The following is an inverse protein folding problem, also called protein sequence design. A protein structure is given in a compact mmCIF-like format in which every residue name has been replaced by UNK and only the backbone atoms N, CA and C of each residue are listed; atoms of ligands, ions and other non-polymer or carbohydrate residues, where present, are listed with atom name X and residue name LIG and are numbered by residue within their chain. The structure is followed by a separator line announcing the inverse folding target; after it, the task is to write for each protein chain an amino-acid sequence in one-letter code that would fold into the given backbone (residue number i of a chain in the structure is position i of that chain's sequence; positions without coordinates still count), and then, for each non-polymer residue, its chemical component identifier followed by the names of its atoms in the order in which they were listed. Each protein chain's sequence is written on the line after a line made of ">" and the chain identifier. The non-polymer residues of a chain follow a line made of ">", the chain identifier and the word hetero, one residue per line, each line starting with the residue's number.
data_IF_596569587484
#
_entry.id   IF_596569587484
#
_cell.length_a   1.000
_cell.length_b   1.000
_cell.length_c   1.000
_cell.angle_alpha   90.00
_cell.angle_beta   90.00
_cell.angle_gamma   90.00
#
_symmetry.space_group_name_H-M   'P 1'
#
loop_
_entity.id
_entity.type
_entity.pdbx_description
1 polymer ?
#
# COMPACT_ATOMS: atom_id res chain seq x y z
N UNK A 1 -9.20 20.78 -12.94
CA UNK A 1 -8.82 20.10 -11.64
C UNK A 1 -8.31 18.87 -10.70
N UNK A 2 -7.94 18.08 -12.04
CA UNK A 2 -7.41 16.61 -12.16
C UNK A 2 -6.18 16.53 -11.82
N UNK A 3 -5.14 17.75 -11.85
CA UNK A 3 -3.73 17.61 -12.07
C UNK A 3 -2.79 17.82 -10.49
N UNK A 4 -3.50 18.37 -9.85
CA UNK A 4 -2.96 19.14 -8.37
C UNK A 4 -3.17 17.34 -7.71
N UNK A 5 -4.10 16.94 -7.71
CA UNK A 5 -4.48 15.80 -6.45
C UNK A 5 -3.45 14.92 -7.31
N UNK A 6 -3.39 14.71 -8.39
CA UNK A 6 -2.13 13.71 -9.00
C UNK A 6 -1.14 14.10 -8.48
N UNK A 7 -0.33 15.31 -8.18
CA UNK A 7 0.96 15.74 -7.90
C UNK A 7 0.92 14.87 -6.15
N UNK A 8 0.10 15.64 -5.67
CA UNK A 8 0.07 15.36 -3.87
C UNK A 8 -0.03 13.97 -3.58
N UNK A 9 -0.82 13.16 -4.33
CA UNK A 9 -0.84 11.29 -4.24
C UNK A 9 0.90 10.92 -4.45
N UNK A 10 0.98 11.37 -5.53
CA UNK A 10 2.79 10.87 -5.93
C UNK A 10 3.49 11.39 -4.58
N UNK A 11 3.47 12.44 -4.20
CA UNK A 11 4.47 13.35 -3.29
C UNK A 11 4.65 12.49 -1.88
N UNK A 12 3.09 11.98 -1.49
CA UNK A 12 2.61 11.04 -0.36
C UNK A 12 3.12 9.65 -0.74
N UNK A 13 2.83 9.44 -2.24
CA UNK A 13 3.56 7.56 -2.20
C UNK A 13 5.07 7.75 -2.04
N UNK A 14 5.63 8.85 -2.92
CA UNK A 14 7.39 8.81 -2.52
C UNK A 14 7.47 8.84 -0.93
N UNK A 15 7.05 10.05 -0.36
CA UNK A 15 7.65 10.22 0.73
C UNK A 15 7.17 9.06 1.97
N UNK A 16 6.16 8.39 1.54
CA UNK A 16 5.77 6.79 2.29
C UNK A 16 6.96 5.67 2.05
N UNK A 17 7.48 5.80 0.91
CA UNK A 17 8.28 4.37 0.17
C UNK A 17 9.44 5.13 1.10
N UNK A 18 9.84 6.50 1.64
CA UNK A 18 11.19 6.60 1.88
C UNK A 18 11.31 6.37 3.37
N UNK A 19 9.83 6.71 3.91
CA UNK A 19 9.63 6.48 5.77
C UNK A 19 9.92 5.02 5.74
N UNK A 20 9.19 4.01 4.84
CA UNK A 20 9.57 2.61 5.03
C UNK A 20 10.93 2.00 5.13
N UNK A 21 11.71 2.75 4.16
CA UNK A 21 13.37 2.71 4.14
C UNK A 21 13.86 3.00 4.82
N UNK A 22 13.26 3.89 6.01
CA UNK A 22 13.92 4.40 7.41
C UNK A 22 13.86 4.09 8.25
N UNK A 23 12.60 2.61 8.52
CA UNK A 23 11.96 1.98 9.14
C UNK A 23 11.32 3.18 10.19
N UNK A 24 10.99 4.20 9.36
CA UNK A 24 9.60 4.97 10.15
C UNK A 24 8.36 4.28 9.56
N UNK A 25 7.77 3.03 10.18
CA UNK A 25 6.41 2.35 9.37
C UNK A 25 5.14 3.07 9.61
N UNK A 26 5.19 3.70 11.06
CA UNK A 26 3.90 4.38 11.20
C UNK A 26 3.68 6.01 10.46
N UNK A 27 4.86 6.53 9.89
CA UNK A 27 4.84 7.44 8.56
C UNK A 27 4.42 6.85 7.47
N UNK A 28 4.84 5.88 6.76
CA UNK A 28 4.96 5.20 5.89
C UNK A 28 3.33 4.71 6.00
N UNK A 29 3.12 4.28 6.63
CA UNK A 29 1.52 4.08 6.91
C UNK A 29 0.30 5.05 6.77
N UNK A 30 0.91 6.20 7.61
CA UNK A 30 0.43 7.26 7.58
C UNK A 30 0.15 8.17 5.93
N UNK A 31 1.06 7.84 5.44
CA UNK A 31 1.15 8.46 4.06
C UNK A 31 0.91 7.63 3.01
N UNK A 32 0.67 6.54 3.20
CA UNK A 32 0.36 5.84 1.87
C UNK A 32 -1.64 5.19 1.96
N UNK A 33 -2.12 5.68 3.64
CA UNK A 33 -3.33 5.81 3.83
C UNK A 33 -4.17 7.12 3.32
N UNK A 34 -2.94 7.99 3.36
CA UNK A 34 -3.12 9.26 2.18
C UNK A 34 -3.37 9.45 0.81
N UNK A 35 -2.51 8.91 0.58
CA UNK A 35 -2.84 7.77 -1.10
C UNK A 35 -4.03 7.49 -1.17
N UNK A 36 -4.29 6.60 -0.76
CA UNK A 36 -5.45 5.79 -0.81
C UNK A 36 -6.55 6.29 -0.49
N UNK A 37 -6.39 7.88 0.22
CA UNK A 37 -7.82 8.20 0.23
C UNK A 37 -8.27 9.07 -0.48
N UNK A 38 -7.52 9.40 -2.11
CA UNK A 38 -7.22 10.21 -2.70
C UNK A 38 -8.22 9.37 -4.17
N UNK A 39 -8.59 8.28 -4.11
CA UNK A 39 -9.11 7.28 -4.70
C UNK A 39 -7.97 7.07 -5.75
N UNK A 40 -6.73 6.95 -5.89
CA UNK A 40 -6.11 6.79 -7.03
C UNK A 40 -6.93 5.15 -8.15
N UNK A 41 -6.12 5.49 -8.89
CA UNK A 41 -6.44 4.30 -9.75
C UNK A 41 -5.07 3.26 -10.23
N UNK A 42 -5.61 2.49 -11.07
CA UNK A 42 -4.37 1.60 -11.74
C UNK A 42 -3.00 1.55 -10.69
N UNK A 43 -2.04 1.78 -11.57
CA UNK A 43 -0.59 1.08 -11.03
C UNK A 43 -0.35 2.01 -9.47
N UNK A 44 -1.12 3.21 -9.60
CA UNK A 44 -0.11 3.96 -8.06
C UNK A 44 -1.14 3.23 -6.85
N UNK A 45 -2.58 2.70 -7.34
CA UNK A 45 -3.41 2.18 -5.98
C UNK A 45 -3.03 0.94 -6.06
N UNK A 46 -2.63 0.13 -6.62
CA UNK A 46 -1.71 -1.56 -6.85
C UNK A 46 -0.68 -1.04 -6.04
N UNK A 47 0.47 -0.57 -5.89
CA UNK A 47 1.54 -0.04 -5.61
C UNK A 47 1.16 0.31 -4.13
N UNK A 48 0.51 1.14 -3.97
CA UNK A 48 0.01 2.06 -2.11
C UNK A 48 -0.50 1.15 -1.93
N UNK A 49 -0.83 0.09 -2.34
CA UNK A 49 -2.23 -1.28 -1.35
C UNK A 49 -0.62 -1.99 -0.79
N UNK A 50 -0.08 -2.43 -1.60
CA UNK A 50 1.08 -3.10 -1.50
C UNK A 50 2.00 -2.84 -0.50
N UNK A 51 2.37 -1.58 -0.35
CA UNK A 51 3.81 -0.87 0.07
C UNK A 51 3.08 -0.71 1.69
N UNK A 52 1.64 -0.59 1.79
CA UNK A 52 0.94 -0.38 3.23
C UNK A 52 0.56 -1.93 3.51
N UNK A 53 0.94 -2.70 2.81
CA UNK A 53 0.56 -4.23 3.13
C UNK A 53 1.99 -4.60 3.97
N UNK A 54 2.81 -4.28 3.47
CA UNK A 54 4.14 -4.23 4.08
C UNK A 54 4.82 -3.60 4.99
N UNK A 55 4.28 -2.22 5.14
CA UNK A 55 4.27 -1.22 6.24
C UNK A 55 3.58 -1.58 7.63
N UNK A 56 2.69 -2.33 7.15
CA UNK A 56 1.89 -2.83 8.37
C UNK A 56 2.22 -4.11 8.65
N UNK A 57 2.80 -5.21 8.01
CA UNK A 57 3.44 -6.20 8.85
C UNK A 57 4.93 -5.73 9.44
N UNK A 58 6.05 -5.06 8.81
CA UNK A 58 6.50 -4.45 9.53
C UNK A 58 6.62 -3.73 11.12
N UNK A 59 5.07 -2.57 11.12
CA UNK A 59 4.74 -2.49 12.58
C UNK A 59 3.74 -3.58 13.54
N UNK A 60 3.99 -4.56 12.98
CA UNK A 60 3.14 -5.74 13.26
C UNK A 60 1.42 -5.94 13.56
N UNK A 61 1.21 -5.08 12.80
CA UNK A 61 -0.45 -4.56 12.37
C UNK A 61 -0.87 -6.12 11.48
N UNK A 62 -0.89 -7.26 11.74
CA UNK A 62 -0.77 -8.28 10.96
C UNK A 62 -2.50 -8.62 10.29
N UNK A 63 -3.76 -8.15 11.28
CA UNK A 63 -4.80 -8.07 11.19
C UNK A 63 -5.01 -7.03 9.69
N UNK A 64 -4.51 -5.73 10.09
CA UNK A 64 -4.57 -4.89 8.83
C UNK A 64 -3.93 -5.29 7.18
N UNK A 65 -2.74 -6.04 7.62
CA UNK A 65 -1.74 -6.25 6.85
C UNK A 65 -2.93 -7.76 6.00
N UNK A 66 -3.49 -8.97 6.68
CA UNK A 66 -4.12 -9.66 6.09
C UNK A 66 -5.62 -9.19 5.31
N UNK A 67 -5.96 -7.85 5.60
CA UNK A 67 -7.28 -7.49 4.90
C UNK A 67 -6.68 -7.29 3.77
N UNK A 68 -5.84 -6.42 3.47
CA UNK A 68 -5.43 -6.09 2.01
C UNK A 68 -5.11 -7.12 1.49
N UNK A 69 -3.98 -7.87 1.86
CA UNK A 69 -3.63 -9.33 1.04
C UNK A 69 -4.70 -10.26 0.74
N UNK A 70 -5.72 -10.47 1.54
CA UNK A 70 -7.13 -10.94 1.14
C UNK A 70 -7.55 -10.35 -0.05
N UNK A 71 -7.99 -8.97 -0.28
CA UNK A 71 -8.55 -8.04 -1.10
C UNK A 71 -7.72 -8.18 -2.45
N UNK A 72 -6.29 -8.09 -2.64
CA UNK A 72 -5.35 -8.59 -3.79
C UNK A 72 -5.19 -9.96 -3.91
N UNK A 73 -5.26 -10.56 -3.36
CA UNK A 73 -5.09 -12.39 -3.90
C UNK A 73 -6.24 -12.22 -4.61
N UNK A 74 -7.76 -12.12 -4.10
CA UNK A 74 -8.89 -12.19 -4.39
C UNK A 74 -9.40 -11.48 -5.97
N UNK A 75 -8.24 -10.24 -6.61
CA UNK A 75 -8.70 -9.78 -7.26
C UNK A 75 -7.59 -10.11 -8.38
N UNK A 76 -7.98 -10.83 -9.45
CA UNK A 76 -7.48 -11.33 -10.84
C UNK A 76 -6.29 -10.48 -11.59
N UNK A 77 -6.74 -9.31 -11.65
CA UNK A 77 -6.45 -8.45 -12.36
C UNK A 77 -5.71 -7.17 -11.65
N UNK A 78 -5.28 -7.69 -10.74
CA UNK A 78 -4.41 -7.09 -9.32
C UNK A 78 -2.70 -7.08 -9.50
N UNK A 79 -1.90 -6.47 -9.77
CA UNK A 79 -0.11 -6.62 -10.14
C UNK A 79 0.54 -7.44 -9.14
N UNK A 80 -0.07 -7.51 -7.84
CA UNK A 80 0.63 -8.12 -6.60
C UNK A 80 -0.41 -9.57 -6.20
N UNK A 81 -0.93 -10.23 -7.26
CA UNK A 81 -2.26 -10.89 -6.89
C UNK A 81 -1.55 -11.88 -6.25
N UNK A 82 -0.73 -13.08 -6.95
CA UNK A 82 0.18 -13.95 -6.97
C UNK A 82 1.00 -13.80 -5.78
N UNK A 83 1.74 -12.91 -5.61
CA UNK A 83 2.41 -12.46 -4.39
C UNK A 83 2.27 -12.19 -2.70
N UNK A 84 0.21 -11.94 -3.26
CA UNK A 84 -0.29 -11.70 -2.23
C UNK A 84 -0.68 -13.00 -1.45
N UNK A 85 -1.42 -14.16 -2.18
CA UNK A 85 -1.52 -15.45 -1.76
C UNK A 85 -0.25 -16.08 -1.51
N UNK A 86 0.90 -15.92 -2.21
CA UNK A 86 2.35 -16.27 -1.99
C UNK A 86 2.80 -16.05 -0.06
N UNK A 87 1.87 -14.52 0.30
CA UNK A 87 2.37 -14.13 1.35
C UNK A 87 1.30 -14.82 2.43
N UNK A 88 -0.04 -14.83 2.28
CA UNK A 88 -0.81 -15.54 2.98
C UNK A 88 -0.91 -17.40 3.37
N UNK A 89 -0.12 -17.43 2.91
CA UNK A 89 0.35 -18.89 3.11
C UNK A 89 1.53 -19.23 3.93
N UNK A 90 2.50 -17.64 3.99
CA UNK A 90 3.36 -17.98 5.02
C UNK A 90 3.27 -17.29 6.20
N UNK A 91 1.81 -16.51 6.51
CA UNK A 91 1.95 -15.44 7.38
C UNK A 91 0.59 -17.22 9.03
#
# INVERSE_FOLDING_TARGET
>A
MTQSRLKLSCALYYHGLANLALKNEEAAISDFKKVLSKEPVGMLKERTEWYLTLAYLLNHQRENALDLLKRMAGNKQHSYQSSARKMLESL
#
